data_IF_683463326327
#
_entry.id   IF_683463326327
#
_cell.length_a   1.000
_cell.length_b   1.000
_cell.length_c   1.000
_cell.angle_alpha   90.00
_cell.angle_beta   90.00
_cell.angle_gamma   90.00
#
_symmetry.space_group_name_H-M   'P 1'
#
loop_
_entity.id
_entity.type
_entity.pdbx_description
1 polymer ?
#
# COMPACT_ATOMS: atom_id res chain seq x y z
N UNK A 1 1.23 9.53 15.49
CA UNK A 1 0.63 8.42 14.73
C UNK A 1 1.92 7.63 13.95
N UNK A 2 2.45 6.54 14.49
CA UNK A 2 2.91 5.74 13.58
C UNK A 2 3.12 6.03 12.00
N UNK A 3 3.80 6.43 11.01
CA UNK A 3 2.98 6.33 9.60
C UNK A 3 2.29 4.74 8.90
N UNK A 4 1.19 5.04 8.18
CA UNK A 4 0.73 3.76 7.74
C UNK A 4 1.44 2.69 7.22
N UNK A 5 3.20 2.97 6.30
CA UNK A 5 3.98 1.91 6.11
C UNK A 5 4.82 1.02 7.42
N UNK A 6 5.13 1.79 8.07
CA UNK A 6 5.70 0.51 9.64
C UNK A 6 5.21 0.49 10.09
N UNK A 7 3.49 0.91 10.39
CA UNK A 7 2.45 -0.06 11.11
C UNK A 7 2.10 -1.45 9.86
N UNK A 8 1.84 -1.49 8.42
CA UNK A 8 1.93 -2.13 8.10
C UNK A 8 2.70 -3.39 7.55
N UNK A 9 4.26 -3.15 7.79
CA UNK A 9 5.15 -3.60 8.05
C UNK A 9 5.38 -4.52 9.06
N UNK A 10 5.47 -4.04 10.34
CA UNK A 10 5.04 -4.46 11.52
C UNK A 10 4.37 -5.38 11.67
N UNK A 11 2.75 -5.55 11.18
CA UNK A 11 1.57 -6.41 11.17
C UNK A 11 1.78 -7.64 10.02
N UNK A 12 2.49 -7.43 8.61
CA UNK A 12 2.49 -8.35 7.76
C UNK A 12 3.98 -9.17 8.19
N UNK A 13 4.65 -8.54 8.89
CA UNK A 13 5.93 -9.64 9.81
C UNK A 13 5.13 -10.59 10.55
N UNK A 14 4.17 -9.96 11.69
CA UNK A 14 3.91 -10.39 12.33
C UNK A 14 3.11 -11.74 12.00
N UNK A 15 2.28 -11.24 11.13
CA UNK A 15 1.56 -12.31 10.10
C UNK A 15 2.49 -13.50 10.03
N UNK A 16 3.72 -12.75 8.95
CA UNK A 16 4.65 -14.23 8.32
C UNK A 16 4.95 -14.71 10.19
N UNK A 17 5.51 -14.61 11.03
CA UNK A 17 6.01 -15.42 12.27
C UNK A 17 4.38 -15.86 12.72
N UNK A 18 3.32 -15.42 12.93
CA UNK A 18 2.67 -16.69 13.52
C UNK A 18 2.22 -18.03 12.59
N UNK A 19 2.70 -17.59 11.16
CA UNK A 19 2.56 -18.96 10.46
C UNK A 19 3.79 -20.30 10.59
N UNK A 20 4.54 -19.63 11.50
CA UNK A 20 5.31 -20.45 12.02
C UNK A 20 5.22 -21.41 13.88
N UNK A 21 3.99 -20.88 14.38
CA UNK A 21 3.72 -21.24 15.20
C UNK A 21 3.15 -22.67 15.25
N UNK A 22 2.96 -23.56 16.12
CA UNK A 22 2.59 -25.38 16.52
C UNK A 22 1.29 -24.90 15.83
N UNK A 23 0.72 -24.40 16.82
CA UNK A 23 -1.20 -24.13 16.66
C UNK A 23 -1.42 -24.09 15.18
N UNK A 24 -1.06 -23.51 14.26
CA UNK A 24 -1.48 -23.36 12.83
C UNK A 24 -0.94 -24.30 11.85
N UNK A 25 -0.17 -25.01 12.05
CA UNK A 25 0.69 -26.00 11.46
C UNK A 25 -0.20 -27.24 11.50
N UNK A 26 -0.89 -28.17 10.31
CA UNK A 26 -1.25 -29.29 10.34
C UNK A 26 0.12 -30.32 11.20
N UNK A 27 -1.04 -31.14 11.77
CA UNK A 27 -0.29 -32.80 11.90
C UNK A 27 -1.51 -33.62 11.53
N UNK A 28 -0.50 -34.93 11.73
CA UNK A 28 -0.88 -36.37 11.40
C UNK A 28 -2.37 -36.27 11.36
N UNK A 29 -2.98 -36.39 10.52
CA UNK A 29 -4.69 -37.13 10.46
C UNK A 29 -5.25 -37.69 11.31
N UNK A 30 -4.67 -38.77 12.52
CA UNK A 30 -5.06 -38.47 13.36
C UNK A 30 -5.10 -37.90 14.57
N UNK A 31 -4.50 -36.36 14.73
CA UNK A 31 -5.04 -35.49 15.21
C UNK A 31 -5.91 -34.46 15.08
N UNK A 32 -6.77 -34.89 15.00
CA UNK A 32 -8.07 -34.09 14.27
C UNK A 32 -8.31 -33.07 14.89
N UNK A 33 -7.99 -33.04 16.65
CA UNK A 33 -8.57 -31.80 17.17
C UNK A 33 -7.66 -30.58 16.96
N UNK A 34 -6.55 -30.85 17.02
CA UNK A 34 -5.46 -30.04 16.87
C UNK A 34 -5.57 -29.74 15.77
N UNK A 35 -5.95 -30.12 14.49
CA UNK A 35 -6.10 -29.83 12.84
C UNK A 35 -7.26 -28.57 12.70
N UNK A 36 -7.96 -28.71 13.14
CA UNK A 36 -9.50 -28.21 13.52
C UNK A 36 -9.35 -26.87 14.07
N UNK A 37 -8.46 -27.18 15.27
CA UNK A 37 -8.06 -25.60 15.34
C UNK A 37 -6.78 -25.00 15.18
N UNK A 38 -5.78 -25.64 14.20
CA UNK A 38 -5.05 -24.76 13.28
C UNK A 38 -5.94 -24.04 11.82
N UNK A 39 -6.60 -25.16 11.55
CA UNK A 39 -7.94 -24.66 10.34
C UNK A 39 -8.24 -22.96 10.82
N UNK A 40 -9.15 -23.08 12.22
CA UNK A 40 -9.84 -21.81 12.44
C UNK A 40 -8.87 -20.84 12.59
N UNK A 41 -7.55 -21.32 13.27
CA UNK A 41 -6.71 -20.56 13.39
C UNK A 41 -6.24 -19.46 12.05
N UNK A 42 -6.20 -20.25 11.03
CA UNK A 42 -5.61 -19.95 9.71
C UNK A 42 -6.40 -19.09 8.88
N UNK A 43 -7.93 -19.60 9.34
CA UNK A 43 -8.93 -18.67 8.74
C UNK A 43 -9.11 -17.19 9.05
N UNK A 44 -8.62 -17.37 10.69
CA UNK A 44 -8.26 -15.57 11.25
C UNK A 44 -7.13 -15.05 10.29
N UNK A 45 -6.20 -15.82 10.68
CA UNK A 45 -4.88 -15.22 9.99
C UNK A 45 -5.49 -14.40 8.88
N UNK A 46 -5.58 -15.44 7.65
CA UNK A 46 -6.13 -14.79 6.24
C UNK A 46 -6.93 -13.66 6.03
N UNK A 47 -8.15 -13.66 7.17
CA UNK A 47 -8.86 -12.51 7.53
C UNK A 47 -8.26 -11.26 7.68
N UNK A 48 -7.41 -11.11 8.65
CA UNK A 48 -6.40 -10.63 9.48
C UNK A 48 -5.49 -9.90 8.34
N UNK A 49 -5.01 -10.68 7.33
CA UNK A 49 -3.83 -10.43 6.01
C UNK A 49 -4.20 -9.06 5.17
N UNK A 50 -5.49 -9.98 5.03
CA UNK A 50 -6.35 -8.70 3.92
C UNK A 50 -6.78 -7.87 4.75
N UNK A 51 -7.39 -7.40 5.95
CA UNK A 51 -8.16 -6.25 6.54
C UNK A 51 -6.37 -5.69 6.73
N UNK A 52 -4.85 -5.92 7.06
CA UNK A 52 -3.77 -5.27 7.05
C UNK A 52 -3.52 -4.54 6.09
N UNK A 53 -3.56 -5.10 4.37
CA UNK A 53 -3.42 -4.60 3.22
C UNK A 53 -4.21 -3.41 2.84
N UNK A 54 -5.67 -3.62 3.23
CA UNK A 54 -7.05 -2.78 3.40
C UNK A 54 -6.38 -1.17 3.80
N UNK A 55 -5.88 -1.66 5.33
CA UNK A 55 -5.76 -0.36 6.78
C UNK A 55 -4.72 0.20 6.23
N UNK A 56 -3.64 -0.18 5.31
CA UNK A 56 -2.52 0.22 4.86
C UNK A 56 -2.80 1.52 3.60
N UNK A 57 -3.52 0.24 2.58
CA UNK A 57 -4.09 1.41 1.32
C UNK A 57 -5.06 2.56 2.19
N UNK A 58 -5.69 2.26 2.91
CA UNK A 58 -6.61 3.59 3.39
C UNK A 58 -5.75 4.66 3.77
N UNK A 59 -4.98 4.06 4.88
CA UNK A 59 -4.30 5.15 6.01
C UNK A 59 -3.24 5.96 4.75
N UNK A 60 -2.30 5.11 4.05
CA UNK A 60 -1.85 5.66 2.69
C UNK A 60 -2.35 6.78 1.99
N UNK A 61 -3.09 6.19 1.70
CA UNK A 61 -4.20 7.58 0.51
C UNK A 61 -4.72 8.45 1.63
N UNK A 62 -5.39 8.75 3.12
CA UNK A 62 -5.60 9.57 3.75
C UNK A 62 -4.09 10.55 4.03
N UNK A 63 -2.75 9.55 4.31
CA UNK A 63 -1.92 10.44 4.37
C UNK A 63 -1.40 11.39 2.96
N UNK A 64 -1.53 10.85 1.98
CA UNK A 64 -1.20 11.45 0.58
C UNK A 64 -2.31 12.40 0.49
N UNK A 65 -3.43 12.43 0.81
CA UNK A 65 -4.41 13.82 0.18
C UNK A 65 -4.13 14.89 1.92
N UNK A 66 -3.87 14.63 3.06
CA UNK A 66 -3.31 15.91 3.68
C UNK A 66 -2.11 16.52 3.17
N UNK A 67 -0.92 15.62 2.72
CA UNK A 67 -0.08 16.33 2.14
C UNK A 67 -0.55 16.78 0.77
N UNK A 68 -1.01 16.67 0.09
CA UNK A 68 -1.56 17.71 -1.25
C UNK A 68 -2.26 18.53 -1.17
N UNK A 69 -2.88 18.40 0.22
CA UNK A 69 -3.59 19.58 0.75
C UNK A 69 -2.45 21.00 1.73
N UNK A 70 -1.48 20.51 2.09
CA UNK A 70 -0.27 21.00 2.30
C UNK A 70 1.12 21.19 1.30
N UNK A 71 0.38 21.44 -0.20
CA UNK A 71 1.78 21.38 -1.04
C UNK A 71 0.87 23.03 -1.28
N UNK A 72 1.79 23.63 -2.07
CA UNK A 72 2.03 24.89 -2.65
C UNK A 72 0.82 25.06 -4.21
N UNK A 73 0.43 23.89 -4.71
CA UNK A 73 -0.44 23.39 -5.83
C UNK A 73 -2.16 24.48 -5.38
N UNK A 74 -2.44 25.32 -6.35
CA UNK A 74 -3.72 25.38 -6.67
C UNK A 74 -4.38 24.67 -6.81
N UNK A 75 -5.62 24.43 -5.97
CA UNK A 75 -6.75 23.09 -6.03
C UNK A 75 -7.21 23.21 -7.87
N UNK A 76 -7.29 24.41 -7.97
CA UNK A 76 -7.79 24.16 -9.60
C UNK A 76 -7.14 23.88 -10.67
N UNK A 77 -5.45 23.90 -10.15
CA UNK A 77 -4.34 22.71 -10.78
C UNK A 77 -4.54 21.33 -10.46
N UNK A 78 -5.11 20.88 -9.86
CA UNK A 78 -5.20 19.54 -9.45
C UNK A 78 -5.71 18.99 -10.47
N UNK A 79 -5.42 17.56 -10.92
CA UNK A 79 -6.05 16.92 -11.77
C UNK A 79 -7.29 16.63 -11.89
N UNK A 80 -8.45 16.68 -12.77
CA UNK A 80 -9.57 16.58 -12.35
C UNK A 80 -10.53 15.61 -11.66
N UNK A 81 -10.12 14.29 -11.63
CA UNK A 81 -10.25 12.98 -11.24
C UNK A 81 -10.39 13.44 -9.57
N UNK A 82 -8.93 13.57 -9.56
CA UNK A 82 -8.39 14.25 -8.00
C UNK A 82 -9.06 15.42 -7.72
N UNK A 83 -9.79 16.41 -8.30
CA UNK A 83 -10.56 17.20 -7.97
C UNK A 83 -12.00 16.55 -7.19
N UNK A 84 -12.46 16.15 -8.52
CA UNK A 84 -13.91 15.45 -7.98
C UNK A 84 -13.93 14.41 -7.15
N UNK A 85 -12.81 13.92 -7.23
CA UNK A 85 -13.20 12.78 -5.76
C UNK A 85 -12.93 13.38 -4.49
N UNK A 86 -12.37 14.04 -4.42
CA UNK A 86 -11.86 15.31 -3.16
C UNK A 86 -12.94 16.35 -2.71
N UNK A 87 -14.35 16.26 -3.05
CA UNK A 87 -15.34 17.31 -3.66
C UNK A 87 -16.47 16.06 -3.43
N UNK A 88 -17.02 16.12 -4.73
CA UNK A 88 -18.64 15.02 -4.94
C UNK A 88 -18.38 13.83 -4.14
N UNK A 89 -17.49 13.06 -4.57
CA UNK A 89 -17.31 11.55 -3.89
C UNK A 89 -17.03 11.21 -2.91
N UNK A 90 -16.51 12.57 -2.00
CA UNK A 90 -16.14 12.62 -0.89
C UNK A 90 -17.67 12.72 0.07
N UNK A 91 -18.41 13.02 -0.20
CA UNK A 91 -19.76 13.71 0.40
C UNK A 91 -20.07 11.53 0.29
N UNK A 92 -20.00 10.90 -0.89
CA UNK A 92 -20.71 9.75 -0.07
C UNK A 92 -19.83 9.10 0.79
N UNK A 93 -18.39 8.72 0.55
CA UNK A 93 -17.58 8.59 1.80
C UNK A 93 -18.10 9.07 3.36
N UNK A 94 -17.84 9.98 3.07
CA UNK A 94 -18.64 10.78 4.44
C UNK A 94 -20.34 10.18 5.27
N UNK A 95 -21.48 9.91 3.90
CA UNK A 95 -22.48 9.51 4.38
C UNK A 95 -21.93 8.10 5.20
N UNK A 96 -21.30 7.20 4.38
CA UNK A 96 -21.19 6.09 4.77
C UNK A 96 -20.40 5.81 6.44
N UNK A 97 -19.28 6.91 6.48
CA UNK A 97 -18.73 7.00 7.66
C UNK A 97 -19.54 7.57 9.17
N UNK A 98 -20.60 8.18 8.37
CA UNK A 98 -21.91 8.89 9.56
C UNK A 98 -22.58 7.77 10.24
N UNK A 99 -22.26 6.47 9.16
CA UNK A 99 -23.37 5.22 9.85
C UNK A 99 -23.01 4.52 10.92
N UNK A 100 -21.66 4.90 11.21
CA UNK A 100 -20.81 4.11 12.21
C UNK A 100 -20.52 5.19 13.60
N UNK A 101 -20.97 6.37 13.61
CA UNK A 101 -20.74 7.18 14.48
C UNK A 101 -21.70 7.55 15.59
N UNK A 102 -21.43 7.81 16.64
CA UNK A 102 -22.70 7.44 17.90
C UNK A 102 -23.45 9.03 17.56
N UNK A 103 -24.51 9.62 17.71
CA UNK A 103 -25.24 10.50 17.03
C UNK A 103 -24.36 11.87 17.31
N UNK A 104 -24.32 12.08 18.87
CA UNK A 104 -23.48 13.19 19.20
C UNK A 104 -22.35 13.66 18.36
N UNK A 105 -21.70 13.00 17.75
CA UNK A 105 -20.26 12.81 17.12
C UNK A 105 -20.37 13.48 15.57
N UNK A 106 -21.85 13.21 14.99
CA UNK A 106 -21.91 13.54 13.45
C UNK A 106 -22.04 14.51 13.41
N UNK A 107 -22.66 15.47 14.23
CA UNK A 107 -22.87 16.86 13.32
C UNK A 107 -21.20 17.07 13.41
N UNK A 108 -20.12 17.16 14.70
CA UNK A 108 -19.17 17.86 14.57
C UNK A 108 -18.32 17.11 13.29
N UNK A 109 -18.14 15.89 13.04
CA UNK A 109 -17.41 15.22 12.27
C UNK A 109 -18.34 16.05 10.85
N UNK A 110 -19.52 16.03 9.89
CA UNK A 110 -20.02 16.53 9.27
C UNK A 110 -19.20 18.05 9.01
N UNK A 111 -19.56 18.71 10.09
CA UNK A 111 -18.63 20.43 9.85
C UNK A 111 -17.66 20.10 9.58
N UNK A 112 -16.46 19.31 10.37
CA UNK A 112 -15.30 19.53 9.88
C UNK A 112 -14.96 18.60 8.71
N UNK A 113 -15.67 17.92 8.11
CA UNK A 113 -15.40 17.49 6.47
C UNK A 113 -16.48 18.45 5.19
N UNK A 114 -16.97 18.89 5.76
CA UNK A 114 -17.58 20.01 4.92
C UNK A 114 -16.94 21.61 5.02
N UNK A 115 -16.12 21.79 6.08
CA UNK A 115 -15.42 23.41 5.53
C UNK A 115 -14.08 22.11 4.93
N UNK A 116 -13.31 21.28 5.03
CA UNK A 116 -12.10 20.86 4.47
C UNK A 116 -13.17 21.00 2.65
N UNK A 117 -13.92 20.49 2.52
CA UNK A 117 -14.86 20.38 1.00
C UNK A 117 -14.83 22.26 0.61
N UNK A 118 -15.48 23.07 1.54
CA UNK A 118 -15.78 24.34 0.74
C UNK A 118 -14.58 24.90 0.96
N UNK A 119 -13.18 24.52 1.64
CA UNK A 119 -12.03 25.36 1.30
C UNK A 119 -11.16 25.20 0.01
N UNK A 120 -11.94 24.00 -0.58
CA UNK A 120 -10.83 23.82 -2.25
C UNK A 120 -11.70 24.72 -3.30
N UNK A 121 -12.78 26.24 -2.70
CA UNK A 121 -12.98 27.02 -2.99
C UNK A 121 -11.71 28.43 -3.35
N UNK A 122 -10.87 28.00 -2.29
CA UNK A 122 -9.81 29.21 -1.76
C UNK A 122 -8.58 28.49 -2.03
N UNK A 123 -7.60 29.51 -2.48
CA UNK A 123 -6.02 28.91 -2.01
C UNK A 123 -5.55 28.27 -1.02
N UNK A 124 -5.55 28.25 0.16
CA UNK A 124 -5.61 27.60 1.26
C UNK A 124 -6.62 26.45 1.50
N UNK A 125 -6.60 25.12 0.96
CA UNK A 125 -7.65 23.99 0.83
C UNK A 125 -6.99 22.83 2.10
N UNK A 126 -7.70 22.68 2.17
CA UNK A 126 -7.50 21.15 2.70
C UNK A 126 -8.25 20.14 2.24
N UNK A 127 -7.78 18.81 1.83
CA UNK A 127 -8.49 18.01 1.17
C UNK A 127 -8.68 16.55 2.58
N UNK A 128 -10.05 16.18 1.95
CA UNK A 128 -10.51 15.50 3.16
C UNK A 128 -9.90 13.94 3.07
N UNK A 129 -9.01 13.26 3.84
CA UNK A 129 -8.24 12.00 4.12
C UNK A 129 -9.20 10.81 3.80
N UNK A 130 -10.61 11.41 3.76
CA UNK A 130 -12.04 10.18 3.54
C UNK A 130 -12.20 9.99 1.96
N UNK A 131 -11.47 10.90 0.90
CA UNK A 131 -11.67 10.73 -0.29
C UNK A 131 -11.32 9.15 -0.88
N UNK A 132 -11.17 8.45 -0.10
CA UNK A 132 -10.64 7.00 -1.02
C UNK A 132 -11.14 6.20 -0.16
N UNK A 133 -11.75 4.80 -0.58
CA UNK A 133 -11.84 3.61 0.61
C UNK A 133 -12.42 3.42 1.36
N UNK A 134 -13.47 5.12 1.97
CA UNK A 134 -14.11 5.46 2.96
C UNK A 134 -15.32 4.83 2.78
N UNK A 135 -16.21 5.12 1.05
CA UNK A 135 -17.65 4.56 1.28
C UNK A 135 -17.66 3.17 0.96
N UNK A 136 -17.02 2.34 1.56
CA UNK A 136 -17.39 0.89 1.74
C UNK A 136 -16.84 0.05 2.80
N UNK A 137 -17.25 -1.10 3.56
CA UNK A 137 -16.70 -1.86 4.34
C UNK A 137 -15.21 -2.37 4.15
N UNK A 138 -15.06 -3.23 2.31
CA UNK A 138 -14.04 -3.58 2.08
C UNK A 138 -13.73 -3.06 0.91
N UNK A 139 -12.00 -3.15 0.50
CA UNK A 139 -11.59 -2.03 -0.39
C UNK A 139 -11.99 -3.74 -1.84
N UNK A 140 -12.14 -3.11 -3.22
CA UNK A 140 -12.20 -3.83 -3.93
C UNK A 140 -11.09 -3.69 -4.98
N UNK A 141 -10.87 -4.38 -6.37
CA UNK A 141 -9.83 -3.89 -7.03
C UNK A 141 -9.95 -3.06 -7.72
N UNK A 142 -11.77 -3.06 -8.01
CA UNK A 142 -11.90 -1.40 -9.15
C UNK A 142 -11.67 -0.14 -7.89
N UNK A 143 -11.79 -0.32 -7.01
CA UNK A 143 -11.51 0.83 -5.79
C UNK A 143 -9.55 1.23 -6.06
N UNK A 144 -9.23 0.47 -5.49
CA UNK A 144 -7.86 0.70 -6.40
C UNK A 144 -7.44 0.94 -7.30
N UNK A 145 -7.64 0.44 -8.39
CA UNK A 145 -7.93 1.00 -10.02
C UNK A 145 -8.36 2.39 -9.89
N UNK A 146 -9.18 2.78 -9.29
CA UNK A 146 -10.10 3.80 -9.27
C UNK A 146 -9.23 4.98 -9.11
N UNK A 147 -8.68 5.26 -7.68
CA UNK A 147 -7.83 5.62 -6.66
C UNK A 147 -6.49 6.22 -8.34
N UNK A 148 -5.83 5.29 -8.41
CA UNK A 148 -4.98 5.34 -8.59
C UNK A 148 -4.65 6.24 -10.38
N UNK A 149 -6.11 5.74 -10.69
CA UNK A 149 -6.60 6.98 -11.71
C UNK A 149 -6.50 8.13 -11.67
N UNK A 150 -7.16 8.79 -10.34
CA UNK A 150 -6.84 9.81 -9.96
C UNK A 150 -5.85 10.53 -9.93
N UNK A 151 -4.53 9.52 -9.03
CA UNK A 151 -3.40 10.10 -9.44
C UNK A 151 -2.84 9.91 -11.33
N UNK A 152 -3.00 10.17 -11.87
CA UNK A 152 -3.07 9.96 -13.37
C UNK A 152 -2.26 8.72 -14.40
N UNK A 153 -2.64 7.42 -13.43
CA UNK A 153 -1.99 6.40 -13.60
C UNK A 153 -2.70 5.13 -14.72
N UNK A 154 -2.75 5.47 -15.88
CA UNK A 154 -3.29 4.50 -16.38
C UNK A 154 -2.69 3.17 -16.53
N UNK A 155 -4.03 2.10 -16.39
CA UNK A 155 -3.51 0.47 -16.16
C UNK A 155 -3.56 0.36 -14.86
N UNK A 156 -3.68 0.96 -13.73
CA UNK A 156 -2.63 0.64 -12.40
C UNK A 156 -2.40 -0.90 -11.79
N UNK A 157 -3.21 -1.46 -11.98
CA UNK A 157 -2.55 -3.35 -12.10
C UNK A 157 -1.17 -3.47 -12.91
N UNK A 158 -1.41 -2.96 -13.72
CA UNK A 158 -0.26 -3.11 -15.28
C UNK A 158 0.85 -2.56 -14.77
N UNK A 159 0.85 -1.49 -14.22
CA UNK A 159 2.30 -0.77 -13.52
C UNK A 159 2.37 -1.18 -12.55
N UNK A 160 1.68 -1.66 -11.35
CA UNK A 160 2.14 -2.01 -9.92
C UNK A 160 2.38 -3.51 -10.41
N UNK A 161 2.40 -3.88 -11.48
CA UNK A 161 2.79 -5.66 -11.92
C UNK A 161 4.10 -5.68 -12.67
N UNK A 162 4.39 -4.81 -13.36
CA UNK A 162 5.48 -3.95 -13.85
C UNK A 162 6.78 -3.64 -13.16
N UNK A 163 6.34 -3.17 -11.96
CA UNK A 163 7.38 -2.57 -10.92
C UNK A 163 7.49 -3.85 -9.95
N UNK A 164 6.96 -4.45 -9.28
CA UNK A 164 6.97 -6.04 -8.75
C UNK A 164 7.75 -6.86 -9.36
N UNK A 165 7.67 -6.71 -10.63
CA UNK A 165 8.59 -7.70 -11.67
C UNK A 165 9.85 -7.02 -11.70
N UNK A 166 9.90 -6.06 -12.10
CA UNK A 166 11.42 -5.20 -11.88
C UNK A 166 12.65 -5.89 -10.44
N UNK A 167 11.44 -5.54 -9.06
CA UNK A 167 11.93 -6.34 -8.73
C UNK A 167 11.99 -7.93 -8.13
N UNK A 168 11.38 -8.60 -8.51
CA UNK A 168 11.73 -9.74 -9.21
C UNK A 168 10.35 -10.24 -7.55
N UNK A 169 9.60 -9.52 -7.52
CA UNK A 169 8.54 -9.72 -6.00
C UNK A 169 7.16 -10.94 -6.23
N UNK A 170 6.53 -11.16 -7.43
CA UNK A 170 5.75 -11.89 -7.74
C UNK A 170 5.94 -12.14 -9.33
N UNK A 171 5.68 -13.79 -9.48
CA UNK A 171 5.49 -14.41 -10.81
C UNK A 171 4.09 -13.80 -11.19
N UNK A 172 3.42 -14.01 -10.60
CA UNK A 172 1.50 -13.81 -11.31
C UNK A 172 1.50 -11.82 -11.51
N UNK A 173 0.73 -11.61 -11.69
CA UNK A 173 -0.03 -10.08 -12.14
C UNK A 173 -0.55 -10.13 -10.52
N UNK A 174 -0.64 -8.65 -10.08
CA UNK A 174 -0.90 -8.00 -8.78
C UNK A 174 -2.62 -8.39 -8.80
N UNK A 175 -3.37 -8.19 -9.95
CA UNK A 175 -4.69 -8.06 -9.63
C UNK A 175 -5.04 -9.19 -9.24
N UNK A 176 -4.73 -10.20 -10.17
CA UNK A 176 -4.98 -12.35 -9.79
C UNK A 176 -4.81 -12.01 -8.32
N UNK A 177 -3.69 -11.88 -7.55
CA UNK A 177 -3.49 -11.74 -6.63
C UNK A 177 -4.30 -11.61 -5.66
N UNK A 178 -4.32 -9.93 -5.86
CA UNK A 178 -5.38 -9.43 -4.86
C UNK A 178 -6.88 -10.53 -4.85
N UNK A 179 -7.26 -10.16 -6.02
CA UNK A 179 -8.62 -11.03 -6.38
C UNK A 179 -8.69 -12.76 -5.57
N UNK A 180 -7.60 -13.09 -5.45
CA UNK A 180 -7.78 -14.63 -5.23
C UNK A 180 -7.49 -14.63 -3.58
N UNK A 181 -6.96 -13.30 -3.20
CA UNK A 181 -6.33 -13.06 -1.69
C UNK A 181 -8.09 -12.73 -1.16
N UNK A 182 -8.47 -11.56 -1.61
CA UNK A 182 -10.45 -11.28 -1.59
C UNK A 182 -11.21 -12.59 -1.29
N UNK A 183 -11.39 -13.32 -1.99
CA UNK A 183 -11.97 -14.52 -2.78
C UNK A 183 -11.81 -15.68 -1.25
N UNK A 184 -10.53 -15.73 -0.94
CA UNK A 184 -9.85 -16.78 0.26
C UNK A 184 -10.25 -15.89 1.88
N UNK A 185 -10.13 -14.57 1.58
CA UNK A 185 -10.83 -14.12 2.79
C UNK A 185 -12.36 -14.08 2.86
N UNK A 186 -13.43 -13.64 1.77
CA UNK A 186 -14.47 -13.82 2.00
C UNK A 186 -14.64 -15.47 2.29
N UNK A 187 -13.91 -16.09 2.06
CA UNK A 187 -14.43 -17.76 2.84
C UNK A 187 -13.63 -18.11 3.98
N UNK A 188 -13.02 -17.52 4.45
CA UNK A 188 -12.49 -17.98 5.48
C UNK A 188 -13.37 -17.25 6.70
N UNK A 189 -14.17 -16.48 6.22
CA UNK A 189 -14.60 -15.53 7.33
C UNK A 189 -16.10 -16.00 6.83
N UNK A 190 -17.01 -16.68 6.46
CA UNK A 190 -18.44 -16.98 6.30
C UNK A 190 -18.44 -18.42 6.01
N UNK A 191 -17.74 -19.41 5.59
CA UNK A 191 -17.75 -20.81 5.10
C UNK A 191 -17.36 -21.28 6.05
N UNK A 192 -18.26 -22.24 7.17
CA UNK A 192 -17.67 -22.96 7.92
C UNK A 192 -17.06 -24.04 7.94
N UNK A 193 -17.05 -24.49 7.00
CA UNK A 193 -15.50 -25.38 6.82
C UNK A 193 -15.04 -24.99 5.90
N UNK A 194 -14.37 -23.85 5.59
CA UNK A 194 -13.24 -23.39 5.03
C UNK A 194 -11.77 -23.69 5.76
N UNK A 195 -11.14 -24.43 4.67
CA UNK A 195 -9.71 -24.43 5.15
C UNK A 195 -9.11 -23.57 4.06
N UNK A 196 -7.94 -23.08 4.63
CA UNK A 196 -7.13 -22.37 4.28
C UNK A 196 -5.90 -22.74 4.59
N UNK A 197 -5.07 -23.06 3.61
CA UNK A 197 -3.59 -23.53 3.84
C UNK A 197 -2.52 -22.83 4.10
N UNK A 198 -1.30 -23.62 4.85
CA UNK A 198 -0.54 -22.63 5.21
C UNK A 198 0.18 -21.89 3.98
N UNK A 199 0.23 -22.54 3.05
CA UNK A 199 1.10 -22.06 1.89
C UNK A 199 0.78 -20.76 1.47
N UNK A 200 -0.83 -20.60 0.92
CA UNK A 200 -1.92 -20.10 0.65
C UNK A 200 -1.24 -18.59 1.42
N UNK A 201 -1.42 -18.81 2.88
CA UNK A 201 -1.22 -17.20 3.43
C UNK A 201 0.25 -17.13 3.45
N UNK A 202 1.16 -17.62 3.40
CA UNK A 202 2.64 -17.24 2.95
C UNK A 202 2.68 -16.88 1.81
N UNK A 203 1.89 -17.41 0.62
CA UNK A 203 2.38 -16.27 -0.51
C UNK A 203 1.65 -15.31 -0.83
N UNK A 204 0.61 -15.19 0.10
CA UNK A 204 -0.24 -13.67 0.31
C UNK A 204 0.83 -13.01 1.37
N UNK A 205 1.39 -13.04 2.44
CA UNK A 205 2.15 -12.24 2.99
C UNK A 205 3.16 -11.64 1.50
N UNK A 206 3.42 -12.35 0.70
CA UNK A 206 4.90 -11.72 -0.43
C UNK A 206 3.92 -11.10 -1.49
N UNK A 207 2.86 -11.42 -1.76
CA UNK A 207 2.11 -10.82 -2.82
C UNK A 207 1.62 -9.59 -1.95
N UNK A 208 1.00 -9.62 -0.67
CA UNK A 208 0.46 -8.11 -0.15
C UNK A 208 1.37 -7.12 -0.18
N UNK A 209 3.15 -7.43 -0.03
CA UNK A 209 4.33 -6.64 0.40
C UNK A 209 4.38 -6.04 -1.21
N UNK A 210 3.94 -6.82 -1.84
CA UNK A 210 4.24 -6.28 -3.47
C UNK A 210 3.13 -5.38 -4.05
N UNK A 211 1.98 -5.55 -3.42
CA UNK A 211 1.15 -4.73 -3.40
C UNK A 211 1.06 -3.46 -3.00
N UNK A 212 1.35 -3.30 -1.52
CA UNK A 212 2.14 -2.44 -0.46
C UNK A 212 2.43 -1.39 -1.34
N UNK A 213 3.86 -1.83 -1.45
CA UNK A 213 5.07 -1.46 -1.90
C UNK A 213 5.13 -0.55 -3.50
N UNK A 214 4.27 -1.16 -4.45
CA UNK A 214 4.01 -0.50 -5.68
C UNK A 214 2.58 0.33 -6.19
N UNK A 215 1.85 0.10 -4.99
CA UNK A 215 0.88 0.99 -4.72
C UNK A 215 1.76 2.42 -3.68
N UNK A 216 2.09 1.98 -3.06
CA UNK A 216 3.14 3.63 -2.50
C UNK A 216 4.21 3.91 -3.32
N UNK A 217 4.87 3.61 -4.15
CA UNK A 217 5.52 3.99 -5.34
C UNK A 217 4.98 4.96 -6.00
N UNK A 218 3.91 4.44 -6.97
CA UNK A 218 3.17 5.12 -7.74
C UNK A 218 3.03 6.47 -6.90
N UNK A 219 1.41 6.30 -5.90
CA UNK A 219 0.57 6.78 -5.23
C UNK A 219 1.82 8.39 -4.62
N UNK A 220 3.36 8.00 -3.98
CA UNK A 220 4.08 8.96 -3.87
C UNK A 220 4.54 9.36 -4.60
N UNK A 221 5.27 8.81 -6.19
CA UNK A 221 5.75 9.65 -7.17
C UNK A 221 4.60 10.99 -8.03
N UNK A 222 3.16 10.60 -7.69
CA UNK A 222 1.84 11.16 -8.19
C UNK A 222 2.31 12.50 -6.75
N UNK A 223 2.47 12.35 -6.20
CA UNK A 223 2.47 13.48 -4.90
C UNK A 223 3.43 14.09 -4.76
N UNK A 224 4.76 13.64 -5.37
CA UNK A 224 6.18 14.31 -6.06
C UNK A 224 5.77 15.06 -7.03
N UNK A 225 5.16 14.85 -8.07
CA UNK A 225 4.93 15.81 -9.37
C UNK A 225 3.67 16.59 -8.84
N UNK A 226 3.27 16.41 -8.01
CA UNK A 226 1.99 17.83 -7.66
C UNK A 226 2.76 18.63 -7.16
N UNK A 227 3.51 18.04 -5.95
CA UNK A 227 4.70 18.87 -4.84
C UNK A 227 5.51 20.04 -5.73
N UNK A 228 5.81 19.50 -6.72
CA UNK A 228 7.04 19.71 -7.80
C UNK A 228 6.06 21.28 -8.78
N UNK A 229 4.69 21.02 -9.12
CA UNK A 229 3.68 22.27 -10.20
C UNK A 229 3.89 20.94 -10.97
N UNK A 230 4.39 19.93 -11.52
CA UNK A 230 4.60 20.06 -13.01
C UNK A 230 3.83 20.24 -13.79
N UNK A 231 3.58 20.81 -14.94
CA UNK A 231 2.73 21.15 -15.22
C UNK A 231 1.94 20.06 -16.27
N UNK A 232 2.96 19.50 -16.63
CA UNK A 232 2.18 18.49 -18.05
C UNK A 232 1.68 17.13 -16.47
N UNK A 233 1.67 17.11 -15.88
CA UNK A 233 1.40 15.88 -14.75
C UNK A 233 -0.31 16.35 -14.16
N UNK A 234 -0.10 17.86 -13.99
CA UNK A 234 -1.20 18.89 -13.70
C UNK A 234 -2.54 18.83 -14.92
N UNK A 235 -2.07 19.09 -15.65
CA UNK A 235 -3.06 19.04 -16.81
C UNK A 235 -3.57 17.87 -17.37
N UNK A 236 -2.67 17.00 -17.44
CA UNK A 236 -3.29 15.26 -17.27
C UNK A 236 -2.14 14.77 -18.97
N UNK A 237 -1.74 15.75 -19.30
CA UNK A 237 -0.43 15.84 -20.80
C UNK A 237 0.12 14.06 -20.38
N UNK A 238 0.82 14.74 -19.23
CA UNK A 238 1.83 13.13 -19.32
C UNK A 238 0.98 12.12 -18.02
N UNK A 239 0.62 10.94 -18.07
CA UNK A 239 0.14 10.05 -17.53
C UNK A 239 1.67 8.91 -17.04
N UNK A 240 1.27 8.93 -15.44
CA UNK A 240 2.64 7.99 -14.79
C UNK A 240 2.41 6.70 -15.02
N UNK A 241 3.41 6.60 -15.22
CA UNK A 241 3.90 4.63 -15.64
C UNK A 241 4.90 4.50 -14.62
N UNK A 242 5.25 3.43 -14.48
CA UNK A 242 5.91 2.34 -13.62
C UNK A 242 7.92 2.90 -14.47
N UNK A 243 7.95 3.19 -15.51
CA UNK A 243 9.42 3.53 -15.95
C UNK A 243 9.62 5.30 -15.69
N UNK A 244 8.33 5.76 -14.93
CA UNK A 244 9.10 6.89 -13.99
C UNK A 244 9.44 6.89 -12.70
N UNK A 245 9.46 5.72 -12.27
CA UNK A 245 10.03 5.37 -11.33
C UNK A 245 11.27 4.33 -10.98
N UNK A 246 12.11 5.08 -10.34
CA UNK A 246 13.41 4.32 -10.64
C UNK A 246 13.96 3.26 -9.12
N UNK A 247 14.47 2.34 -8.97
CA UNK A 247 14.63 1.99 -8.05
C UNK A 247 16.27 1.86 -7.93
N UNK A 248 16.52 1.72 -5.92
CA UNK A 248 17.72 1.50 -5.66
C UNK A 248 17.22 0.60 -4.68
N UNK A 249 18.60 -0.35 -4.63
CA UNK A 249 18.08 -1.76 -3.70
C UNK A 249 19.02 -1.91 -2.76
N UNK A 250 18.97 -2.57 -1.42
CA UNK A 250 20.03 -3.26 -0.93
C UNK A 250 19.61 -4.55 -0.35
N UNK A 251 20.70 -5.58 -0.72
CA UNK A 251 20.67 -6.91 -0.82
C UNK A 251 21.98 -7.78 0.32
N UNK A 252 21.26 -8.80 1.15
CA UNK A 252 22.49 -9.14 2.20
C UNK A 252 22.61 -10.67 1.06
N UNK A 253 24.14 -10.50 0.59
CA UNK A 253 24.82 -11.60 -0.17
C UNK A 253 25.83 -12.24 0.18
N UNK A 254 26.45 -12.90 0.50
CA UNK A 254 27.65 -14.01 0.28
C UNK A 254 27.98 -13.13 2.19
N UNK A 255 27.14 -12.91 3.15
CA UNK A 255 27.16 -12.23 4.74
C UNK A 255 27.61 -10.55 4.36
N UNK A 256 27.45 -10.41 3.22
CA UNK A 256 27.83 -8.98 3.03
C UNK A 256 26.52 -7.72 2.35
N UNK A 257 26.09 -6.78 3.01
CA UNK A 257 25.15 -6.06 2.37
C UNK A 257 25.84 -5.01 1.22
N UNK A 258 25.41 -5.41 0.51
CA UNK A 258 25.45 -4.99 -1.15
C UNK A 258 23.96 -3.84 -1.63
N UNK A 259 24.37 -2.86 -2.41
CA UNK A 259 23.65 -1.67 -2.83
C UNK A 259 23.81 -1.69 -4.23
N UNK A 260 22.47 -1.90 -5.18
CA UNK A 260 22.53 -2.05 -6.25
C UNK A 260 21.62 -0.71 -6.88
N UNK A 261 22.23 -0.23 -7.94
CA UNK A 261 21.35 0.73 -8.57
C UNK A 261 20.50 -0.24 -9.71
N UNK A 262 19.22 0.45 -10.34
CA UNK A 262 18.48 -0.30 -11.10
C UNK A 262 19.05 -0.84 -12.60
N UNK A 263 19.03 -2.26 -13.09
CA UNK A 263 20.11 -2.56 -14.29
C UNK A 263 21.33 -2.92 -14.29
N UNK A 264 22.27 -2.59 -12.91
CA UNK A 264 23.46 -2.76 -12.31
C UNK A 264 22.95 -3.88 -11.89
N UNK A 265 24.20 -5.06 -12.05
CA UNK A 265 24.62 -6.28 -12.02
C UNK A 265 25.81 -5.79 -10.25
N UNK A 266 26.91 -5.30 -11.15
CA UNK A 266 28.10 -4.48 -9.88
C UNK A 266 27.04 -4.07 -8.69
N UNK A 267 27.30 -4.51 -7.71
CA UNK A 267 27.46 -3.29 -6.39
C UNK A 267 27.70 -1.72 -6.31
N UNK A 268 26.82 -0.80 -5.99
CA UNK A 268 27.48 0.09 -5.97
C UNK A 268 28.49 0.87 -4.74
N UNK A 269 27.99 0.23 -3.63
CA UNK A 269 28.57 0.24 -2.75
C UNK A 269 28.54 -1.35 -2.01
N UNK A 270 29.10 -1.34 -0.87
CA UNK A 270 29.66 -2.94 -0.08
C UNK A 270 29.65 -2.69 1.64
N UNK A 271 28.99 -2.85 2.32
CA UNK A 271 29.26 -2.71 4.05
C UNK A 271 28.92 -4.01 4.60
N UNK A 272 29.40 -4.51 5.85
CA UNK A 272 28.97 -5.28 6.76
C UNK A 272 27.78 -5.03 7.87
N UNK A 273 27.71 -3.69 7.68
CA UNK A 273 26.64 -3.62 8.65
C UNK A 273 25.85 -2.64 8.24
N UNK A 274 24.65 -2.98 7.73
CA UNK A 274 23.51 -2.37 7.36
C UNK A 274 23.11 -0.93 7.55
N UNK A 275 23.52 -0.49 9.04
CA UNK A 275 22.75 0.56 9.90
C UNK A 275 23.84 1.72 9.61
N UNK A 276 25.11 1.53 8.80
CA UNK A 276 25.79 2.60 7.84
C UNK A 276 25.55 2.67 6.48
N UNK A 277 25.26 1.39 5.82
CA UNK A 277 25.03 1.34 4.47
C UNK A 277 24.04 2.10 4.16
N UNK A 278 22.66 2.33 5.18
CA UNK A 278 20.94 2.28 4.84
C UNK A 278 21.13 3.87 4.68
N UNK A 279 21.61 4.53 5.64
CA UNK A 279 21.30 5.96 5.81
C UNK A 279 21.95 6.86 4.37
N UNK A 280 22.65 6.43 4.11
CA UNK A 280 23.79 6.96 2.95
C UNK A 280 23.38 6.62 1.69
N UNK A 281 22.99 5.25 1.52
CA UNK A 281 21.80 4.58 0.51
C UNK A 281 20.61 5.42 0.46
N UNK A 282 19.86 6.09 1.59
CA UNK A 282 18.70 6.61 1.79
C UNK A 282 19.01 8.13 1.36
N UNK A 283 20.11 8.63 1.37
CA UNK A 283 20.88 10.24 0.82
C UNK A 283 21.03 10.09 -0.02
N UNK A 284 21.53 9.08 -0.68
CA UNK A 284 21.91 9.11 -2.50
C UNK A 284 20.14 8.88 -2.96
N UNK A 285 19.53 8.08 -2.77
CA UNK A 285 18.15 7.68 -3.33
C UNK A 285 17.00 9.17 -3.62
N UNK A 286 17.40 10.17 -1.97
CA UNK A 286 15.95 11.27 -1.91
C UNK A 286 16.82 12.18 -3.18
N UNK A 287 18.47 11.90 -3.10
CA UNK A 287 18.95 13.07 -4.61
C UNK A 287 18.57 12.87 -5.65
N UNK A 288 18.64 11.42 -6.32
CA UNK A 288 18.47 10.74 -7.24
C UNK A 288 17.41 10.59 -7.95
N UNK A 289 16.09 11.13 -7.02
CA UNK A 289 14.40 10.70 -6.86
C UNK A 289 14.47 9.62 -7.28
N UNK A 290 15.11 8.38 -6.42
CA UNK A 290 15.14 6.61 -6.32
C UNK A 290 14.07 5.93 -5.28
N UNK A 291 13.37 5.14 -5.91
CA UNK A 291 12.57 4.06 -4.30
C UNK A 291 13.61 3.25 -4.16
N UNK A 292 14.40 3.61 -2.87
CA UNK A 292 14.96 2.67 -1.57
C UNK A 292 13.82 1.48 -1.28
N UNK A 293 14.59 0.19 -2.08
CA UNK A 293 13.60 -0.98 -1.13
C UNK A 293 14.98 -1.85 -0.76
N UNK A 294 14.90 -2.75 0.37
CA UNK A 294 15.83 -2.96 0.90
C UNK A 294 15.33 -4.57 1.38
N UNK A 295 15.82 -5.31 1.33
CA UNK A 295 15.93 -7.05 1.00
C UNK A 295 16.25 -7.18 2.28
N UNK A 296 15.80 -8.92 2.54
CA UNK A 296 16.84 -9.42 3.65
C UNK A 296 17.49 -10.40 3.09
N UNK A 297 17.81 -11.45 3.87
CA UNK A 297 18.57 -12.80 3.39
C UNK A 297 17.98 -13.48 2.24
N UNK A 298 16.37 -13.42 2.95
CA UNK A 298 15.94 -14.58 1.82
C UNK A 298 15.37 -14.02 0.60
N UNK A 299 16.11 -12.67 0.17
CA UNK A 299 15.56 -11.96 -0.80
C UNK A 299 13.91 -11.80 -0.62
N UNK A 300 13.67 -11.43 0.77
CA UNK A 300 12.25 -10.75 0.92
C UNK A 300 11.99 -9.62 1.26
N UNK A 301 11.16 -8.38 0.47
CA UNK A 301 11.41 -7.09 1.01
C UNK A 301 11.40 -6.82 2.68
N UNK A 302 12.28 -6.10 3.34
CA UNK A 302 12.42 -5.94 4.63
C UNK A 302 11.53 -4.53 4.64
N UNK A 303 12.03 -3.67 3.45
CA UNK A 303 11.94 -2.20 4.16
C UNK A 303 11.49 -1.52 2.51
N UNK A 304 11.20 -0.26 2.11
CA UNK A 304 11.18 0.43 1.58
C UNK A 304 11.07 2.32 1.88
N UNK A 305 11.87 3.20 0.93
CA UNK A 305 12.02 4.33 0.88
C UNK A 305 11.19 5.22 -0.48
N UNK A 306 9.88 5.20 -0.24
CA UNK A 306 10.03 6.62 -1.27
C UNK A 306 10.28 8.47 -1.02
N UNK A 307 10.47 8.62 -2.42
CA UNK A 307 10.71 10.06 -2.79
C UNK A 307 10.38 10.76 -1.54
#
# INVERSE_FOLDING_TARGET
MPPSKETFIERIKSLDKSLKIESVKDRPLSEREHNEVARLLRNGLAVVGFATLEDFMKKKSSEIMIEIGNSAVQFTALPEKLRYASTFEAISALNYQMSYLPKEDKILYIQEHSLKISSTATSNFELTPHAFYHDQANIKDETIKKMLKCFGIENPWGQMSMLSSRLGLTALPLEVSFQNASKRRHKAAHVSNADTPQTDIQQYVAEAIAIALTFDCLSSKALALIKLNDCQFLSGTKVLSASDIKFRTIKKIDGKWKEYTEGNSRAYRINNNIGLLLPDAHSRASLNNETLVVFDEYNKVNDWHCY
#
